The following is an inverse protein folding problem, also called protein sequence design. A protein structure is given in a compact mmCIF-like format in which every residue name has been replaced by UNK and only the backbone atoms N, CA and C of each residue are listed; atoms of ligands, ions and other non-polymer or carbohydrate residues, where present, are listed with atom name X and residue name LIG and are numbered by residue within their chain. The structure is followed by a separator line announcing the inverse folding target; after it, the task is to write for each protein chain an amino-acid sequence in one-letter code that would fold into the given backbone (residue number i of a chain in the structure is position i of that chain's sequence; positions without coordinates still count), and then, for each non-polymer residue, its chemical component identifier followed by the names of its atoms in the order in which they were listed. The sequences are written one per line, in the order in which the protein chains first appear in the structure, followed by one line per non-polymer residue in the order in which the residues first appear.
data_IF_335756798003
#
_entry.id   IF_335756798003
#
_cell.length_a   1.000
_cell.length_b   1.000
_cell.length_c   1.000
_cell.angle_alpha   90.00
_cell.angle_beta   90.00
_cell.angle_gamma   90.00
#
_symmetry.space_group_name_H-M   'P 1'
#
loop_
_entity.id
_entity.type
_entity.pdbx_description
1 polymer ?
#
# COMPACT_ATOMS: atom_id res chain seq x y z
N UNK A 1 -13.27 100.35 -16.93
CA UNK A 1 -14.22 100.39 -17.34
C UNK A 1 -14.48 98.72 -16.70
N UNK A 2 -15.65 98.47 -16.01
CA UNK A 2 -16.47 96.66 -15.71
C UNK A 2 -16.08 95.90 -16.31
N UNK A 3 -15.83 94.61 -16.20
CA UNK A 3 -16.83 93.31 -16.27
C UNK A 3 -16.01 92.13 -15.57
N UNK A 4 -17.34 92.08 -14.32
CA UNK A 4 -16.80 90.27 -13.54
C UNK A 4 -17.64 89.51 -14.45
N UNK A 5 -16.98 88.20 -14.29
CA UNK A 5 -17.27 86.92 -14.15
C UNK A 5 -17.70 85.90 -13.50
N UNK A 6 -18.43 85.32 -13.36
CA UNK A 6 -18.56 83.88 -12.20
C UNK A 6 -17.56 83.14 -12.13
N UNK A 7 -17.33 82.33 -10.81
CA UNK A 7 -17.35 80.62 -10.40
C UNK A 7 -17.55 79.78 -11.50
N UNK A 8 -16.75 78.47 -10.87
CA UNK A 8 -17.43 77.61 -10.83
C UNK A 8 -15.95 76.26 -10.00
N UNK A 9 -16.78 75.83 -8.67
CA UNK A 9 -16.36 74.68 -7.66
C UNK A 9 -15.88 73.81 -8.19
N UNK A 10 -14.89 72.87 -8.35
CA UNK A 10 -14.83 71.27 -8.23
C UNK A 10 -14.23 70.55 -7.12
N UNK A 11 -14.19 69.81 -6.18
CA UNK A 11 -13.88 68.98 -5.44
C UNK A 11 -12.42 68.67 -5.02
N UNK A 12 -12.05 69.04 -3.64
CA UNK A 12 -11.40 68.17 -2.89
C UNK A 12 -11.02 66.61 -3.31
N UNK A 13 -9.07 66.24 -3.54
CA UNK A 13 -8.35 65.34 -3.58
C UNK A 13 -7.52 65.00 -2.14
N UNK A 14 -8.20 64.36 -1.52
CA UNK A 14 -8.01 63.68 -0.03
C UNK A 14 -6.74 63.38 0.09
N UNK A 15 -5.46 64.03 0.77
CA UNK A 15 -4.35 63.35 0.87
C UNK A 15 -4.10 62.42 1.97
N UNK A 16 -4.29 61.27 1.99
CA UNK A 16 -4.22 59.81 2.92
C UNK A 16 -3.30 59.26 2.45
N UNK A 17 -2.25 59.12 2.87
CA UNK A 17 -1.32 57.27 3.06
C UNK A 17 -0.36 57.61 2.25
N UNK A 18 0.73 57.65 2.88
CA UNK A 18 1.93 56.84 2.60
C UNK A 18 1.68 55.12 2.81
N UNK A 19 1.62 54.29 1.41
CA UNK A 19 1.24 52.83 2.06
C UNK A 19 2.67 52.53 1.54
N UNK A 20 3.55 52.09 2.43
CA UNK A 20 4.25 51.37 2.02
C UNK A 20 4.01 50.15 1.66
N UNK A 21 4.84 49.79 0.68
CA UNK A 21 4.30 48.33 -0.09
C UNK A 21 5.59 47.07 0.47
N UNK A 22 5.76 46.67 1.50
CA UNK A 22 5.99 45.80 2.11
C UNK A 22 5.58 44.55 0.50
N UNK A 23 6.54 43.69 0.37
CA UNK A 23 6.58 43.09 -0.64
C UNK A 23 6.05 41.61 0.20
N UNK A 24 4.98 40.89 -0.41
CA UNK A 24 4.63 40.40 0.03
C UNK A 24 5.83 39.00 -0.52
N UNK A 25 6.31 39.03 -0.37
CA UNK A 25 7.36 37.42 -0.48
C UNK A 25 6.39 36.16 -0.37
N UNK A 26 6.01 35.77 -1.37
CA UNK A 26 5.35 34.39 -1.45
C UNK A 26 6.57 33.89 -1.01
N UNK A 27 6.62 33.15 0.13
CA UNK A 27 7.51 32.21 0.54
C UNK A 27 6.79 31.36 -0.07
N UNK A 28 6.98 31.10 -1.76
CA UNK A 28 7.18 29.24 -2.05
C UNK A 28 8.07 28.65 -1.07
N UNK A 29 7.20 27.63 -0.22
CA UNK A 29 8.34 26.67 0.32
C UNK A 29 8.84 25.99 -0.77
N UNK A 30 10.27 26.35 -1.38
CA UNK A 30 10.62 25.46 -2.54
C UNK A 30 11.51 24.24 -1.21
N UNK A 31 10.61 22.90 -2.03
CA UNK A 31 11.23 22.01 -1.16
C UNK A 31 12.68 22.23 -2.10
N UNK A 32 13.94 22.26 -0.95
CA UNK A 32 14.81 22.46 -1.29
C UNK A 32 15.25 21.07 -2.29
N UNK A 33 16.17 21.57 -3.63
CA UNK A 33 16.56 20.75 -4.57
C UNK A 33 17.30 19.03 -4.30
N UNK A 34 17.74 19.83 -2.88
CA UNK A 34 18.27 19.01 -1.90
C UNK A 34 17.70 17.52 -1.18
N UNK A 35 16.62 18.06 -1.28
CA UNK A 35 15.26 17.07 -0.66
C UNK A 35 15.03 16.07 -1.84
N UNK A 36 14.60 16.59 -2.99
CA UNK A 36 14.17 15.94 -4.02
C UNK A 36 15.10 15.12 -4.87
N UNK A 37 16.21 15.73 -4.57
CA UNK A 37 17.83 14.66 -4.90
C UNK A 37 17.61 13.07 -4.47
N UNK A 38 17.54 13.33 -3.08
CA UNK A 38 17.25 12.15 -2.19
C UNK A 38 15.77 10.60 -2.24
N UNK A 39 14.88 11.88 -2.91
CA UNK A 39 13.49 10.57 -3.33
C UNK A 39 13.77 9.95 -4.36
N UNK A 40 13.86 8.28 -4.01
CA UNK A 40 14.31 7.18 -5.04
C UNK A 40 12.86 6.07 -4.77
N UNK A 41 13.01 5.25 -5.84
CA UNK A 41 11.97 4.01 -5.91
C UNK A 41 12.91 3.39 -4.84
N UNK A 42 12.02 2.89 -3.40
CA UNK A 42 12.46 1.57 -2.72
C UNK A 42 11.89 0.56 -3.18
N UNK A 43 12.68 -0.85 -3.54
CA UNK A 43 12.19 -2.42 -3.58
C UNK A 43 11.98 -3.10 -2.57
N UNK A 44 11.61 -3.65 -2.81
CA UNK A 44 10.44 -4.66 -1.84
C UNK A 44 11.77 -5.93 -1.10
N UNK A 45 11.75 -6.39 -0.07
CA UNK A 45 12.31 -7.52 0.20
C UNK A 45 12.06 -8.67 0.06
N UNK A 46 12.46 -9.42 -1.49
CA UNK A 46 11.82 -10.77 -1.73
C UNK A 46 11.88 -11.74 -0.56
N UNK A 47 11.15 -12.52 -1.42
CA UNK A 47 11.16 -13.70 -0.70
C UNK A 47 12.14 -14.82 0.04
N UNK A 48 12.27 -15.45 -0.94
CA UNK A 48 13.75 -16.55 -1.45
C UNK A 48 14.85 -16.14 -1.06
N UNK A 49 15.05 -14.72 -0.65
CA UNK A 49 16.99 -14.39 -0.33
C UNK A 49 16.65 -13.70 0.78
N UNK A 50 15.60 -13.45 1.28
CA UNK A 50 15.61 -12.81 2.87
C UNK A 50 15.76 -13.28 3.90
N UNK A 51 16.62 -13.10 5.02
CA UNK A 51 16.18 -13.20 6.66
C UNK A 51 15.18 -12.01 6.78
N UNK A 52 14.79 -10.93 6.17
CA UNK A 52 13.56 -9.78 6.76
C UNK A 52 12.51 -9.97 6.57
N UNK A 53 11.72 -11.38 6.13
CA UNK A 53 10.57 -11.95 6.16
C UNK A 53 10.75 -13.01 7.89
N UNK A 54 9.67 -12.78 8.98
CA UNK A 54 9.37 -13.41 9.61
C UNK A 54 7.90 -14.00 9.01
N UNK A 55 7.90 -15.18 8.95
CA UNK A 55 6.93 -15.89 7.77
C UNK A 55 6.47 -17.11 9.13
N UNK A 56 4.98 -16.93 9.86
CA UNK A 56 4.47 -18.08 10.50
C UNK A 56 3.70 -18.46 10.10
N UNK A 57 3.52 -20.29 9.49
CA UNK A 57 3.26 -21.16 8.34
C UNK A 57 2.91 -22.41 9.09
N UNK A 58 1.66 -22.47 9.43
CA UNK A 58 0.57 -21.54 9.98
C UNK A 58 1.23 -20.12 11.15
N UNK A 59 0.08 -19.51 11.08
CA UNK A 59 -0.13 -18.98 12.44
C UNK A 59 -0.78 -19.15 13.57
N UNK A 60 -1.75 -19.56 13.12
CA UNK A 60 -3.30 -20.12 13.61
C UNK A 60 -3.47 -21.51 13.00
N UNK A 61 -4.60 -21.84 13.73
CA UNK A 61 -4.99 -23.60 12.89
C UNK A 61 -3.54 -24.23 12.56
N UNK A 62 -4.41 -25.53 11.71
CA UNK A 62 -3.16 -26.38 11.42
C UNK A 62 -3.50 -26.29 9.74
N UNK A 63 -2.53 -26.61 8.82
CA UNK A 63 -2.64 -26.78 7.36
C UNK A 63 -2.57 -28.15 6.80
N UNK A 64 -3.00 -28.34 6.15
CA UNK A 64 -3.15 -29.94 5.35
C UNK A 64 -1.88 -30.20 4.97
N UNK A 65 -1.10 -29.31 3.99
CA UNK A 65 0.53 -29.20 3.78
C UNK A 65 1.03 -27.70 3.79
N UNK A 66 1.58 -27.42 4.97
CA UNK A 66 2.36 -26.21 4.85
C UNK A 66 3.49 -26.22 4.11
N UNK A 67 4.08 -27.31 3.87
CA UNK A 67 5.54 -27.31 2.81
C UNK A 67 4.96 -27.03 1.23
N UNK A 68 3.51 -27.02 0.70
CA UNK A 68 3.01 -26.09 -0.25
C UNK A 68 2.83 -24.98 -0.73
N UNK A 69 3.17 -24.09 0.65
CA UNK A 69 3.31 -22.53 0.52
C UNK A 69 5.24 -22.08 0.55
N UNK A 70 5.12 -21.20 -0.13
CA UNK A 70 6.52 -20.84 -0.08
C UNK A 70 6.71 -19.36 -1.16
N UNK A 71 7.82 -19.40 -1.84
CA UNK A 71 8.00 -18.36 -2.81
C UNK A 71 8.00 -19.03 -3.89
N UNK A 72 7.83 -18.53 -5.35
CA UNK A 72 7.49 -19.40 -6.65
C UNK A 72 7.42 -17.64 -7.55
N UNK A 73 8.12 -18.37 -8.97
CA UNK A 73 8.40 -17.49 -9.97
C UNK A 73 7.06 -17.21 -11.11
N UNK A 74 6.20 -16.26 -11.22
CA UNK A 74 5.05 -16.55 -11.85
C UNK A 74 5.54 -15.52 -12.81
N UNK A 75 5.68 -15.12 -14.09
CA UNK A 75 5.79 -14.26 -15.40
C UNK A 75 6.62 -13.34 -14.96
N UNK A 76 7.42 -13.68 -14.46
CA UNK A 76 9.20 -13.24 -13.95
C UNK A 76 9.02 -12.62 -12.96
N UNK A 77 7.74 -12.53 -12.19
CA UNK A 77 7.69 -11.83 -10.61
C UNK A 77 7.72 -12.83 -9.53
N UNK A 78 8.51 -13.09 -8.37
CA UNK A 78 8.61 -13.23 -7.20
C UNK A 78 6.99 -13.08 -6.50
N UNK A 79 6.67 -13.75 -6.37
CA UNK A 79 5.91 -14.47 -5.42
C UNK A 79 5.95 -15.22 -4.21
N UNK A 80 5.20 -14.67 -2.86
CA UNK A 80 5.00 -15.71 -1.80
C UNK A 80 3.64 -16.46 -2.33
N UNK A 81 3.07 -17.41 -1.98
CA UNK A 81 1.83 -18.04 -2.69
C UNK A 81 1.52 -19.45 -1.40
N UNK A 82 0.28 -19.15 -0.98
CA UNK A 82 -0.50 -20.01 -0.37
C UNK A 82 -1.17 -20.73 -1.31
N UNK A 83 -0.40 -22.65 -1.31
CA UNK A 83 -1.05 -23.38 -2.26
C UNK A 83 -1.61 -24.58 -0.97
N UNK A 84 -2.77 -24.08 -0.08
CA UNK A 84 -2.78 -25.03 0.81
C UNK A 84 -4.99 -25.22 0.91
N UNK A 85 -4.86 -26.19 2.14
CA UNK A 85 -5.80 -25.94 3.08
C UNK A 85 -5.69 -26.09 4.21
N UNK A 86 -6.60 -25.49 5.23
CA UNK A 86 -6.31 -26.06 6.92
C UNK A 86 -6.92 -27.10 6.95
N UNK A 87 -6.70 -28.26 7.96
CA UNK A 87 -7.16 -29.13 8.42
C UNK A 87 -8.31 -29.13 9.10
N UNK A 88 -9.53 -30.49 8.88
CA UNK A 88 -10.65 -30.03 9.63
C UNK A 88 -11.97 -29.32 8.97
N UNK A 89 -12.70 -28.35 9.73
CA UNK A 89 -13.31 -27.33 10.04
C UNK A 89 -12.81 -26.37 10.18
N UNK A 90 -11.93 -25.66 10.71
CA UNK A 90 -11.44 -24.51 10.90
C UNK A 90 -10.83 -23.74 10.02
N UNK A 91 -10.72 -22.83 9.83
CA UNK A 91 -9.71 -21.87 9.14
C UNK A 91 -8.52 -21.89 9.41
N UNK A 92 -7.25 -21.81 9.05
CA UNK A 92 -6.15 -21.57 9.67
C UNK A 92 -5.64 -20.39 8.60
N UNK A 93 -4.43 -19.94 9.23
CA UNK A 93 -4.11 -18.33 8.94
C UNK A 93 -2.30 -18.44 8.84
N UNK A 94 -2.00 -17.94 8.12
CA UNK A 94 -0.63 -17.61 7.51
C UNK A 94 -0.30 -16.07 7.47
N UNK A 95 0.86 -16.17 8.17
CA UNK A 95 1.77 -14.34 8.48
C UNK A 95 2.64 -14.05 7.64
N UNK A 96 2.37 -13.03 7.30
CA UNK A 96 4.23 -12.71 6.62
C UNK A 96 4.42 -11.07 6.95
N UNK A 97 5.19 -11.49 8.14
CA UNK A 97 5.64 -9.80 8.30
C UNK A 97 6.64 -9.17 7.82
N UNK A 98 6.90 -7.86 7.78
CA UNK A 98 8.58 -7.57 7.51
C UNK A 98 8.06 -5.93 8.11
N UNK A 99 9.56 -5.10 8.06
CA UNK A 99 9.92 -3.65 8.18
C UNK A 99 10.37 -3.24 7.35
N UNK A 100 9.89 -1.49 7.11
CA UNK A 100 11.02 -0.59 6.04
C UNK A 100 11.38 0.85 7.22
N UNK A 101 12.64 0.66 7.30
CA UNK A 101 13.09 1.74 7.97
C UNK A 101 12.98 3.12 6.86
N UNK A 102 12.55 3.78 7.76
CA UNK A 102 12.43 5.30 7.36
C UNK A 102 13.31 6.07 7.74
N UNK A 103 14.88 6.53 7.24
CA UNK A 103 15.84 7.28 7.93
C UNK A 103 16.75 8.00 6.76
N UNK A 104 17.58 9.42 7.35
CA UNK A 104 18.29 9.78 6.56
C UNK A 104 19.56 9.60 6.50
N UNK A 105 19.59 8.14 7.42
CA UNK A 105 21.14 7.85 7.61
C UNK A 105 21.76 7.20 6.67
N UNK A 106 21.53 6.94 5.28
CA UNK A 106 21.85 5.94 4.86
C UNK A 106 21.26 4.45 4.39
N UNK A 107 21.00 3.89 5.79
CA UNK A 107 20.57 2.55 6.03
C UNK A 107 18.71 2.46 5.78
N UNK A 108 18.41 3.93 5.67
CA UNK A 108 16.99 3.74 5.74
C UNK A 108 16.38 3.20 4.09
N UNK A 109 15.46 2.20 4.21
CA UNK A 109 15.32 2.47 2.66
C UNK A 109 14.31 3.22 2.05
N UNK A 110 13.34 3.54 2.87
CA UNK A 110 12.65 5.08 2.74
C UNK A 110 13.36 6.56 3.41
N UNK A 111 12.85 7.66 2.37
CA UNK A 111 13.54 8.61 2.96
C UNK A 111 12.22 9.42 3.34
N UNK A 112 12.30 10.25 4.80
CA UNK A 112 11.54 10.82 5.32
C UNK A 112 11.03 12.15 4.59
N UNK A 113 9.53 12.45 4.59
CA UNK A 113 9.77 13.38 4.06
C UNK A 113 8.91 13.26 2.33
N UNK A 114 9.40 12.36 1.92
CA UNK A 114 9.28 12.08 0.58
C UNK A 114 7.87 11.30 0.52
N UNK A 115 7.30 11.30 -0.61
CA UNK A 115 5.87 10.86 -0.96
C UNK A 115 5.90 9.41 -2.00
N UNK A 116 5.61 8.56 -1.36
CA UNK A 116 5.60 7.12 -2.37
C UNK A 116 3.96 6.94 -2.15
N UNK A 117 4.27 5.93 -3.41
CA UNK A 117 3.13 5.13 -3.65
C UNK A 117 3.13 3.77 -3.19
N UNK A 118 2.74 2.97 -2.09
CA UNK A 118 2.86 1.95 -2.15
C UNK A 118 1.97 0.26 -3.00
N UNK A 119 2.81 -0.09 -3.96
CA UNK A 119 2.50 -0.93 -4.90
C UNK A 119 2.53 -2.42 -4.50
N UNK A 120 2.20 -3.09 -5.20
CA UNK A 120 2.27 -4.81 -5.19
C UNK A 120 1.41 -5.48 -6.31
N UNK A 121 1.58 -6.77 -6.43
CA UNK A 121 0.84 -7.71 -7.52
C UNK A 121 -0.05 -8.85 -6.73
N UNK A 122 -1.41 -8.91 -6.93
CA UNK A 122 -1.50 -10.46 -6.12
C UNK A 122 -1.82 -11.51 -7.32
N UNK A 123 -1.99 -12.82 -7.13
CA UNK A 123 -2.15 -13.65 -8.30
C UNK A 123 -3.29 -14.51 -7.83
N UNK A 124 -3.98 -15.68 -8.46
CA UNK A 124 -4.39 -16.51 -7.45
C UNK A 124 -4.45 -17.90 -8.56
N UNK A 125 -4.33 -18.90 -8.17
CA UNK A 125 -4.29 -20.30 -8.85
C UNK A 125 -5.49 -21.28 -8.27
N UNK A 126 -5.76 -22.06 -9.69
CA UNK A 126 -6.42 -23.19 -9.17
C UNK A 126 -5.53 -24.56 -9.79
N UNK A 127 -5.06 -25.68 -9.01
CA UNK A 127 -4.09 -26.32 -9.62
C UNK A 127 -4.64 -27.57 -9.87
N UNK A 128 -6.04 -27.69 -9.38
CA UNK A 128 -6.99 -29.15 -9.60
C UNK A 128 -7.77 -28.64 -10.30
N UNK A 129 -8.46 -29.37 -11.49
CA UNK A 129 -9.81 -29.26 -12.17
C UNK A 129 -10.61 -29.70 -11.55
N UNK A 130 -11.22 -30.94 -10.47
CA UNK A 130 -12.08 -31.02 -9.65
C UNK A 130 -12.28 -31.24 -8.25
N UNK A 131 -13.73 -30.86 -7.90
CA UNK A 131 -14.31 -30.70 -6.34
C UNK A 131 -14.53 -29.91 -6.17
N UNK A 132 -15.07 -29.48 -4.85
CA UNK A 132 -15.24 -27.91 -3.98
C UNK A 132 -13.85 -27.38 -3.89
N UNK A 133 -14.16 -26.50 -4.35
CA UNK A 133 -13.06 -25.33 -3.97
C UNK A 133 -13.31 -24.66 -2.60
N UNK A 134 -12.06 -23.83 -1.93
CA UNK A 134 -12.12 -23.74 -0.52
C UNK A 134 -11.22 -21.90 -1.06
N UNK A 135 -12.64 -20.88 -0.73
CA UNK A 135 -11.96 -19.93 -1.13
C UNK A 135 -10.65 -19.43 0.19
N UNK A 136 -9.78 -19.07 -0.60
CA UNK A 136 -8.52 -18.15 0.00
C UNK A 136 -8.81 -16.51 0.21
N UNK A 137 -8.86 -15.86 1.46
CA UNK A 137 -8.66 -14.17 1.36
C UNK A 137 -7.23 -14.24 2.28
N UNK A 138 -6.45 -12.99 1.66
CA UNK A 138 -5.64 -12.05 1.55
C UNK A 138 -6.19 -10.46 2.38
N UNK A 139 -5.17 -10.56 3.03
CA UNK A 139 -5.55 -9.14 3.92
C UNK A 139 -3.48 -8.00 3.81
N UNK A 140 -4.03 -7.18 3.75
CA UNK A 140 -2.58 -6.62 3.42
C UNK A 140 -2.57 -5.16 4.48
N UNK A 141 -2.05 -4.86 5.26
CA UNK A 141 -1.47 -3.58 6.03
C UNK A 141 -0.35 -3.17 6.46
N UNK A 142 -0.21 -1.94 6.27
CA UNK A 142 1.07 -1.32 6.27
C UNK A 142 0.63 -0.27 7.64
N UNK A 143 1.43 -0.39 8.51
CA UNK A 143 1.29 0.99 9.63
C UNK A 143 2.67 1.37 9.70
N UNK A 144 2.26 2.79 10.03
CA UNK A 144 3.33 3.94 9.73
C UNK A 144 4.07 3.67 11.10
N UNK A 145 5.32 4.44 11.56
CA UNK A 145 5.85 4.27 13.20
C UNK A 145 5.10 4.76 14.21
N UNK A 146 4.28 5.11 14.44
CA UNK A 146 3.14 5.55 15.07
C UNK A 146 1.86 4.52 15.40
N UNK A 147 2.33 2.89 14.94
CA UNK A 147 1.57 1.75 14.79
C UNK A 147 0.04 1.99 13.71
N UNK A 148 -0.40 3.26 13.09
CA UNK A 148 -1.43 3.54 12.82
C UNK A 148 -1.42 3.46 11.38
N UNK A 149 -2.50 2.28 10.95
CA UNK A 149 -2.73 1.71 9.52
C UNK A 149 -2.23 3.32 8.63
N UNK A 150 -1.79 2.83 7.72
CA UNK A 150 -1.44 3.78 6.31
C UNK A 150 -2.81 3.59 5.85
N UNK A 151 -3.27 5.41 5.85
CA UNK A 151 -4.86 5.23 5.11
C UNK A 151 -5.19 4.76 3.55
N UNK A 152 -5.96 4.12 4.02
CA UNK A 152 -6.31 2.82 2.23
C UNK A 152 -5.38 1.80 2.00
N UNK A 153 -4.70 1.29 3.02
CA UNK A 153 -4.16 0.09 3.81
C UNK A 153 -5.08 -0.30 4.04
N UNK A 154 -4.87 -1.84 4.06
CA UNK A 154 -6.41 -2.80 4.90
C UNK A 154 -7.67 -2.95 3.67
N UNK A 155 -6.94 -3.14 2.31
CA UNK A 155 -8.54 -3.74 1.32
C UNK A 155 -7.70 -5.01 1.31
N UNK A 156 -8.62 -6.15 1.34
CA UNK A 156 -8.57 -7.49 0.95
C UNK A 156 -8.52 -8.13 -0.22
N UNK A 157 -7.90 -9.26 -0.45
CA UNK A 157 -8.18 -10.16 -1.67
C UNK A 157 -8.52 -11.07 -2.10
N UNK A 158 -9.40 -12.10 -2.26
CA UNK A 158 -10.00 -13.27 -2.57
C UNK A 158 -10.26 -13.99 -3.74
N UNK A 159 -9.96 -15.18 -3.59
CA UNK A 159 -10.28 -16.29 -4.70
C UNK A 159 -11.78 -16.19 -5.02
N UNK A 160 -12.62 -15.81 -4.21
CA UNK A 160 -14.33 -15.73 -4.68
C UNK A 160 -14.39 -15.09 -5.44
N UNK A 161 -15.21 -15.92 -6.57
CA UNK A 161 -15.61 -15.35 -8.06
C UNK A 161 -16.75 -14.06 -7.89
N UNK A 162 -16.83 -13.17 -8.32
CA UNK A 162 -17.60 -12.30 -8.09
C UNK A 162 -17.31 -11.08 -6.81
N UNK A 163 -16.90 -11.75 -5.67
CA UNK A 163 -16.58 -10.80 -4.57
C UNK A 163 -15.96 -9.39 -4.74
N UNK A 164 -16.36 -8.50 -5.34
CA UNK A 164 -15.69 -7.25 -5.07
C UNK A 164 -16.77 -5.88 -4.55
N UNK A 165 -16.15 -5.35 -3.82
CA UNK A 165 -16.12 -4.52 -2.65
C UNK A 165 -15.53 -3.29 -2.84
N UNK A 166 -16.00 -2.24 -1.56
CA UNK A 166 -15.07 -0.56 -1.93
C UNK A 166 -13.62 -1.22 -1.30
N UNK A 167 -13.69 -2.93 -0.33
CA UNK A 167 -12.95 -2.94 0.62
C UNK A 167 -12.26 -4.57 0.31
N UNK A 168 -12.48 -4.97 -0.72
CA UNK A 168 -12.27 -6.71 -1.26
C UNK A 168 -12.71 -6.82 -2.80
N UNK A 169 -11.00 -7.10 -3.41
CA UNK A 169 -11.34 -7.50 -5.13
C UNK A 169 -11.08 -9.33 -5.16
N UNK A 170 -12.01 -9.67 -5.95
CA UNK A 170 -11.76 -10.82 -6.37
C UNK A 170 -10.23 -10.58 -7.62
N UNK A 171 -9.88 -12.17 -7.43
CA UNK A 171 -8.63 -12.26 -8.20
C UNK A 171 -9.22 -13.31 -9.12
N UNK A 172 -9.15 -13.03 -10.48
CA UNK A 172 -8.92 -14.33 -11.58
C UNK A 172 -8.06 -14.95 -11.40
N UNK A 173 -8.11 -16.59 -11.58
CA UNK A 173 -7.79 -17.37 -11.69
C UNK A 173 -6.10 -17.65 -13.13
N UNK A 174 -5.18 -17.33 -13.25
CA UNK A 174 -4.17 -17.71 -13.80
C UNK A 174 -4.06 -16.06 -14.35
N UNK A 175 -4.67 -15.08 -13.74
CA UNK A 175 -4.43 -13.37 -14.00
C UNK A 175 -3.74 -12.84 -12.88
N UNK A 176 -2.81 -11.94 -13.31
CA UNK A 176 -2.26 -10.92 -12.00
C UNK A 176 -3.08 -9.98 -12.15
N UNK A 177 -3.50 -9.32 -10.73
CA UNK A 177 -4.10 -8.13 -10.53
C UNK A 177 -3.04 -7.32 -9.65
N UNK A 178 -3.12 -6.02 -10.21
CA UNK A 178 -1.70 -4.79 -9.85
C UNK A 178 -3.19 -4.66 -8.47
N UNK A 179 -2.11 -4.25 -7.22
CA UNK A 179 -3.19 -3.43 -5.82
C UNK A 179 -3.01 -2.19 -6.29
N UNK A 180 -4.58 -1.54 -6.00
CA UNK A 180 -4.89 -0.13 -6.09
C UNK A 180 -2.98 0.16 -4.85
N UNK A 181 -2.44 1.24 -5.79
CA UNK A 181 -1.32 2.20 -5.35
C UNK A 181 -1.97 2.97 -4.07
N UNK A 182 -1.68 2.92 -3.03
CA UNK A 182 -1.50 3.68 -1.44
C UNK A 182 -0.70 5.04 -1.59
N UNK A 183 -1.08 6.42 -1.63
CA UNK A 183 0.21 7.11 -1.21
C UNK A 183 0.55 7.49 0.21
N UNK A 184 1.36 7.82 0.32
CA UNK A 184 1.33 8.70 1.80
C UNK A 184 3.09 9.50 1.62
N UNK A 185 3.25 10.00 2.39
CA UNK A 185 4.11 10.97 3.06
C UNK A 185 5.37 9.84 4.37
N UNK A 186 6.55 9.55 3.47
CA UNK A 186 7.10 8.67 4.41
C UNK A 186 7.71 9.93 5.82
N UNK A 187 7.17 9.26 6.93
CA UNK A 187 7.71 9.74 8.76
C UNK A 187 9.16 9.00 9.27
N UNK A 188 10.05 9.88 9.78
CA UNK A 188 11.20 9.26 10.38
C UNK A 188 10.26 7.96 11.21
N UNK A 189 11.42 6.35 11.05
CA UNK A 189 11.31 5.40 11.71
C UNK A 189 10.52 4.16 11.25
N UNK A 190 10.24 3.37 11.99
CA UNK A 190 10.05 1.68 11.56
C UNK A 190 8.46 1.82 10.82
N UNK A 191 7.99 1.62 9.42
CA UNK A 191 6.88 1.05 9.01
C UNK A 191 6.87 -0.59 9.18
N UNK A 192 5.68 -1.31 9.22
CA UNK A 192 5.35 -2.60 9.55
C UNK A 192 4.22 -2.89 8.98
N UNK A 193 4.62 -3.91 8.08
CA UNK A 193 3.82 -4.82 6.67
C UNK A 193 3.58 -5.72 7.27
N UNK A 194 2.09 -6.14 7.76
CA UNK A 194 1.65 -7.33 7.91
C UNK A 194 0.76 -8.02 6.50
N UNK A 195 0.60 -9.10 6.12
CA UNK A 195 0.19 -9.65 5.02
C UNK A 195 -0.43 -10.77 5.83
N UNK A 196 -1.80 -11.08 5.67
CA UNK A 196 -2.55 -12.14 6.29
C UNK A 196 -3.45 -12.96 5.62
N UNK A 197 -2.98 -14.27 5.52
CA UNK A 197 -3.64 -15.35 4.15
C UNK A 197 -4.56 -16.24 5.34
N UNK A 198 -5.90 -16.18 4.88
CA UNK A 198 -6.83 -16.94 5.74
C UNK A 198 -7.33 -18.12 4.48
N UNK A 199 -6.52 -19.38 4.77
CA UNK A 199 -6.92 -20.43 3.90
C UNK A 199 -8.32 -21.69 4.49
N UNK A 200 -9.07 -21.69 3.51
CA UNK A 200 -10.63 -22.22 3.79
C UNK A 200 -10.21 -23.95 4.73
N UNK A 201 -11.21 -24.32 5.45
CA UNK A 201 -10.99 -25.44 5.78
C UNK A 201 -11.31 -26.37 4.82
N UNK A 202 -10.33 -27.46 4.71
CA UNK A 202 -10.95 -28.44 4.23
C UNK A 202 -12.41 -29.40 3.83
N UNK A 203 -12.64 -29.37 5.34
CA UNK A 203 -14.33 -29.66 5.75
C UNK A 203 -13.56 -31.50 6.13
N UNK A 204 -14.65 -32.00 7.06
CA UNK A 204 -14.57 -33.43 7.51
C UNK A 204 -15.40 -34.26 6.55
N UNK A 205 -16.06 -33.46 5.43
CA UNK A 205 -16.83 -34.73 4.39
C UNK A 205 -16.25 -35.66 4.05
N UNK A 206 -16.78 -36.28 3.20
CA UNK A 206 -16.40 -37.78 1.95
C UNK A 206 -15.72 -36.80 1.29
N UNK A 207 -16.43 -35.54 0.49
CA UNK A 207 -15.63 -34.95 -0.51
C UNK A 207 -14.82 -33.93 0.30
N UNK A 208 -13.57 -33.72 0.71
CA UNK A 208 -12.64 -33.18 1.11
C UNK A 208 -12.27 -31.78 -0.29
N UNK A 209 -12.75 -30.21 0.65
CA UNK A 209 -12.21 -29.42 -0.55
C UNK A 209 -11.28 -28.95 -0.78
N UNK A 210 -10.76 -28.80 -1.84
CA UNK A 210 -9.70 -28.76 -2.29
C UNK A 210 -8.99 -27.32 -2.62
N UNK A 211 -7.88 -27.24 -2.34
CA UNK A 211 -6.85 -25.43 -2.03
C UNK A 211 -7.47 -24.81 -3.52
N UNK A 212 -7.51 -23.16 -3.21
CA UNK A 212 -6.93 -22.27 -4.02
C UNK A 212 -5.71 -21.28 -3.89
N UNK A 213 -4.90 -21.18 -4.91
CA UNK A 213 -3.92 -20.30 -4.70
C UNK A 213 -4.11 -19.07 -4.43
N UNK A 214 -3.48 -18.41 -3.43
CA UNK A 214 -3.59 -17.02 -3.69
C UNK A 214 -2.13 -16.51 -3.06
N UNK A 215 -1.09 -15.35 -4.05
CA UNK A 215 0.19 -15.10 -4.10
C UNK A 215 0.17 -13.80 -3.89
N UNK A 216 0.71 -13.01 -3.53
CA UNK A 216 1.38 -11.66 -3.59
C UNK A 216 2.96 -11.63 -3.83
N UNK A 217 3.34 -10.45 -4.50
CA UNK A 217 5.04 -10.18 -4.18
C UNK A 217 5.52 -9.64 -3.52
N UNK A 218 6.68 -9.07 -3.57
CA UNK A 218 6.87 -8.12 -2.55
C UNK A 218 6.47 -6.90 -2.59
N UNK A 219 5.74 -6.30 -1.84
CA UNK A 219 5.39 -4.76 -2.07
C UNK A 219 6.89 -3.66 -2.21
N UNK A 220 6.89 -3.10 -3.12
CA UNK A 220 7.32 -1.75 -3.46
C UNK A 220 7.33 -0.02 -3.71
N UNK A 221 7.88 0.46 -3.40
CA UNK A 221 7.29 1.79 -2.57
C UNK A 221 7.73 3.17 -3.86
N UNK A 222 7.19 3.10 -5.08
CA UNK A 222 7.26 4.06 -5.96
C UNK A 222 7.34 5.64 -5.58
N UNK A 223 8.39 6.04 -6.00
CA UNK A 223 8.39 7.81 -5.76
C UNK A 223 7.47 8.13 -6.43
N UNK A 224 6.54 8.75 -5.95
CA UNK A 224 4.70 9.92 -6.65
C UNK A 224 5.72 11.63 -7.06
N UNK A 225 6.70 12.35 -6.23
CA UNK A 225 6.71 13.33 -6.42
C UNK A 225 6.27 14.58 -5.18
#
# INVERSE_FOLDING_TARGET
MTVSRATTFKRRTLTKGVAWAVPAVLASAAVPAFAASRCQTAEGHGFARSSRWAIANPATGALASPASNGPAVINGKEYWISQTTALGDEKAVITLTTSYLASDDGEGELKPGCKYTFRYFVVASDTNHGGRKGDVKLDIQLRNPSGVLVRNTGHSYTTKSGQNTNKTTSVPFNTEVAARGVNFTAREGLYHLEITITVAAEGNRREKVAARGIGITSPYFEFSG
#
